data_IF_332594317551
#
_entry.id   IF_332594317551
#
_cell.length_a   1.000
_cell.length_b   1.000
_cell.length_c   1.000
_cell.angle_alpha   90.00
_cell.angle_beta   90.00
_cell.angle_gamma   90.00
#
_symmetry.space_group_name_H-M   'P 1'
#
loop_
_entity.id
_entity.type
_entity.pdbx_description
1 polymer ?
#
# COMPACT_ATOMS: atom_id res chain seq x y z
N UNK A 1 32.21 -30.73 1.72
CA UNK A 1 32.10 -29.17 2.12
C UNK A 1 31.86 -28.25 0.84
N UNK A 2 32.56 -27.75 0.33
CA UNK A 2 32.49 -26.89 -0.54
C UNK A 2 32.11 -26.98 -1.90
N UNK A 3 32.08 -28.25 -2.43
CA UNK A 3 31.18 -28.73 -3.35
C UNK A 3 29.35 -28.35 -3.35
N UNK A 4 28.93 -28.76 -2.28
CA UNK A 4 27.38 -28.91 -1.77
C UNK A 4 27.03 -27.29 -1.46
N UNK A 5 28.47 -26.26 -1.01
CA UNK A 5 27.82 -24.68 -0.65
C UNK A 5 28.16 -24.22 -2.43
N UNK A 6 28.30 -24.82 -2.74
CA UNK A 6 28.96 -23.66 -4.68
C UNK A 6 27.62 -24.31 -4.88
N UNK A 7 27.29 -26.12 -5.12
CA UNK A 7 26.01 -26.38 -5.51
C UNK A 7 24.48 -25.59 -5.17
N UNK A 8 24.40 -25.40 -3.95
CA UNK A 8 23.20 -24.34 -3.65
C UNK A 8 23.04 -23.20 -3.43
N UNK A 9 24.36 -22.63 -3.85
CA UNK A 9 24.78 -21.20 -4.37
C UNK A 9 24.08 -21.08 -5.66
N UNK A 10 24.10 -21.55 -6.22
CA UNK A 10 24.32 -22.23 -7.91
C UNK A 10 22.78 -22.33 -7.79
N UNK A 11 21.87 -22.67 -7.02
CA UNK A 11 20.99 -22.82 -6.99
C UNK A 11 19.77 -21.55 -6.67
N UNK A 12 20.18 -21.31 -6.14
CA UNK A 12 19.63 -19.73 -5.04
C UNK A 12 19.85 -18.63 -6.17
N UNK A 13 21.12 -18.62 -6.67
CA UNK A 13 21.12 -17.62 -8.34
C UNK A 13 19.97 -17.95 -9.31
N UNK A 14 20.01 -19.07 -9.48
CA UNK A 14 19.25 -19.50 -10.65
C UNK A 14 17.57 -19.17 -10.12
N UNK A 15 17.17 -19.30 -9.14
CA UNK A 15 16.04 -19.05 -8.29
C UNK A 15 15.40 -17.88 -8.31
N UNK A 16 16.68 -16.88 -8.05
CA UNK A 16 16.49 -15.53 -7.95
C UNK A 16 16.39 -14.86 -9.21
N UNK A 17 17.89 -15.03 -10.73
CA UNK A 17 17.20 -14.98 -11.66
C UNK A 17 15.66 -14.81 -11.86
N UNK A 18 15.47 -16.40 -11.62
CA UNK A 18 13.95 -16.57 -12.45
C UNK A 18 12.76 -15.50 -11.67
N UNK A 19 13.12 -15.27 -10.37
CA UNK A 19 12.24 -14.56 -9.70
C UNK A 19 12.42 -13.16 -10.66
N UNK A 20 13.24 -12.60 -10.39
CA UNK A 20 13.44 -10.98 -10.91
C UNK A 20 12.86 -10.90 -12.53
N UNK A 21 12.77 -12.07 -13.32
CA UNK A 21 12.27 -12.04 -14.66
C UNK A 21 10.77 -12.08 -14.61
N UNK A 22 10.11 -12.62 -13.75
CA UNK A 22 9.03 -12.82 -13.09
C UNK A 22 8.50 -11.51 -12.68
N UNK A 23 8.96 -11.19 -11.72
CA UNK A 23 8.85 -9.05 -11.21
C UNK A 23 8.53 -8.51 -12.41
N UNK A 24 9.60 -8.53 -13.23
CA UNK A 24 9.74 -7.29 -14.29
C UNK A 24 7.98 -8.00 -15.17
N UNK A 25 8.44 -9.02 -15.66
CA UNK A 25 6.95 -9.53 -16.97
C UNK A 25 5.78 -9.48 -15.98
N UNK A 26 5.07 -9.51 -14.42
CA UNK A 26 4.08 -9.39 -14.14
C UNK A 26 4.18 -7.91 -13.60
N UNK A 27 4.79 -6.90 -13.69
CA UNK A 27 4.45 -5.71 -12.72
C UNK A 27 3.68 -4.82 -12.83
N UNK A 28 3.15 -5.37 -13.85
CA UNK A 28 1.78 -4.71 -14.28
C UNK A 28 0.21 -5.41 -13.70
N UNK A 29 0.10 -7.01 -13.77
CA UNK A 29 -0.99 -7.22 -13.30
C UNK A 29 -0.86 -7.21 -11.42
N UNK A 30 0.32 -7.00 -11.02
CA UNK A 30 0.40 -6.72 -10.12
C UNK A 30 0.28 -5.42 -9.27
N UNK A 31 0.80 -4.41 -9.97
CA UNK A 31 -0.59 -3.08 -9.80
C UNK A 31 -1.88 -3.20 -10.35
N UNK A 32 -2.53 -3.97 -10.88
CA UNK A 32 -3.72 -4.11 -11.22
C UNK A 32 -4.55 -4.67 -10.09
N UNK A 33 -3.68 -5.70 -9.80
CA UNK A 33 -4.32 -6.64 -8.83
C UNK A 33 -4.39 -5.81 -7.43
N UNK A 34 -3.34 -4.81 -6.82
CA UNK A 34 -3.34 -4.35 -5.57
C UNK A 34 -4.32 -3.24 -6.18
N UNK A 35 -4.63 -2.67 -7.18
CA UNK A 35 -5.38 -1.15 -7.29
C UNK A 35 -7.33 -2.03 -6.73
N UNK A 36 -7.20 -2.86 -7.34
CA UNK A 36 -8.56 -3.80 -7.68
C UNK A 36 -8.74 -4.04 -6.20
N UNK A 37 -7.84 -4.88 -5.34
CA UNK A 37 -8.15 -5.97 -3.97
C UNK A 37 -7.91 -4.31 -2.98
N UNK A 38 -7.29 -3.65 -3.20
CA UNK A 38 -6.80 -2.31 -2.16
C UNK A 38 -8.36 -1.14 -2.34
N UNK A 39 -8.79 -1.21 -3.97
CA UNK A 39 -10.33 -0.47 -3.92
C UNK A 39 -11.68 -1.04 -3.27
N UNK A 40 -12.06 -1.80 -3.28
CA UNK A 40 -12.67 -3.15 -2.59
C UNK A 40 -12.74 -3.07 -1.32
N UNK A 41 -11.25 -2.67 -0.36
CA UNK A 41 -11.27 -2.70 0.89
C UNK A 41 -11.77 -1.59 1.56
N UNK A 42 -11.10 -0.40 0.26
CA UNK A 42 -11.52 1.24 0.99
C UNK A 42 -12.85 1.47 0.58
N UNK A 43 -13.34 0.93 -0.16
CA UNK A 43 -15.00 1.08 -0.29
C UNK A 43 -16.17 0.28 0.99
N UNK A 44 -15.34 -0.62 1.27
CA UNK A 44 -15.91 -1.44 2.25
C UNK A 44 -15.12 -0.75 4.04
N UNK A 45 -14.59 -0.16 3.59
CA UNK A 45 -13.79 0.70 4.79
C UNK A 45 -15.19 1.31 5.85
N UNK A 46 -14.95 0.63 7.37
CA UNK A 46 -16.00 1.13 8.00
C UNK A 46 -15.58 1.39 9.63
N UNK A 47 -14.16 1.82 9.41
CA UNK A 47 -13.58 1.72 10.50
C UNK A 47 -14.19 0.74 12.10
N UNK A 48 -14.33 -0.94 12.02
CA UNK A 48 -15.02 -1.78 13.00
C UNK A 48 -14.03 -2.47 13.41
N UNK A 49 -12.97 -2.25 12.84
CA UNK A 49 -11.48 -3.08 13.13
C UNK A 49 -11.62 -4.05 12.61
N UNK A 50 -12.32 -4.18 11.52
CA UNK A 50 -12.80 -5.60 10.95
C UNK A 50 -11.52 -5.72 10.00
N UNK A 51 -11.07 -6.82 9.59
CA UNK A 51 -9.62 -7.06 8.60
C UNK A 51 -9.37 -6.16 7.34
N UNK A 52 -10.37 -5.51 6.93
CA UNK A 52 -10.61 -4.45 6.09
C UNK A 52 -9.72 -3.45 6.13
N UNK A 53 -10.62 -2.94 7.46
CA UNK A 53 -10.02 -1.42 7.63
C UNK A 53 -8.50 -1.62 8.34
N UNK A 54 -8.68 -2.43 9.05
CA UNK A 54 -7.13 -2.72 9.47
C UNK A 54 -6.18 -2.87 8.63
N UNK A 55 -6.06 -3.99 7.79
CA UNK A 55 -5.51 -3.97 6.51
C UNK A 55 -5.21 -2.57 5.97
N UNK A 56 -5.80 -1.57 5.25
CA UNK A 56 -6.12 -0.37 4.97
C UNK A 56 -5.28 0.70 5.42
N UNK A 57 -5.81 1.19 7.03
CA UNK A 57 -5.35 1.65 8.27
C UNK A 57 -3.44 0.96 8.32
N UNK A 58 -3.17 -0.21 7.93
CA UNK A 58 -1.90 -0.79 7.74
C UNK A 58 -1.22 -0.19 7.08
N UNK A 59 -1.53 0.02 5.88
CA UNK A 59 -0.87 0.25 4.37
C UNK A 59 -0.77 1.00 4.78
N UNK A 60 -1.79 2.30 4.82
CA UNK A 60 -1.54 3.74 4.80
C UNK A 60 -0.31 4.11 5.84
N UNK A 61 -0.59 4.00 7.16
CA UNK A 61 0.34 3.69 8.29
C UNK A 61 1.62 3.28 7.59
N UNK A 62 2.09 2.47 7.09
CA UNK A 62 3.70 1.41 6.77
C UNK A 62 4.25 2.49 5.63
N UNK A 63 3.39 2.68 4.78
CA UNK A 63 3.86 3.12 3.37
C UNK A 63 3.61 4.62 3.32
N UNK A 64 2.92 5.29 4.67
CA UNK A 64 2.47 6.76 4.49
C UNK A 64 2.41 7.31 3.28
N UNK A 65 1.06 7.03 2.86
CA UNK A 65 0.33 6.66 1.70
C UNK A 65 -1.03 7.38 2.31
N UNK A 66 -1.61 7.83 1.62
CA UNK A 66 -4.02 8.06 1.49
C UNK A 66 -3.53 7.66 -0.38
N UNK A 67 -4.99 7.08 0.20
CA UNK A 67 -5.80 6.48 -1.47
C UNK A 67 -5.15 5.56 -2.43
N UNK A 68 -5.74 5.40 -3.25
CA UNK A 68 -5.16 4.40 -4.31
C UNK A 68 -4.32 4.77 -5.26
N UNK A 69 -4.56 5.41 -5.51
CA UNK A 69 -4.04 6.69 -7.02
C UNK A 69 -4.08 8.20 -6.90
N UNK A 70 -5.22 8.53 -5.81
CA UNK A 70 -5.36 9.62 -5.40
C UNK A 70 -5.73 9.71 -3.74
N UNK A 71 -5.65 10.93 -2.75
CA UNK A 71 -6.20 11.25 -1.48
C UNK A 71 -8.20 11.07 -1.61
N UNK A 72 -8.20 11.58 -2.95
CA UNK A 72 -9.77 11.86 -3.09
C UNK A 72 -10.39 10.64 -3.41
N UNK A 73 -9.86 9.35 -3.60
CA UNK A 73 -10.55 8.53 -3.85
C UNK A 73 -11.43 7.96 -2.71
N UNK A 74 -10.87 8.58 -1.37
CA UNK A 74 -11.94 8.40 -0.19
C UNK A 74 -13.24 9.16 -0.78
N UNK A 75 -13.65 10.30 -1.44
CA UNK A 75 -15.04 10.73 -1.38
C UNK A 75 -15.69 9.92 -2.47
N UNK A 76 -15.12 8.76 -2.69
CA UNK A 76 -15.92 7.83 -3.43
C UNK A 76 -16.49 6.37 -2.41
N UNK A 77 -16.23 6.52 -1.02
CA UNK A 77 -16.48 6.18 0.40
C UNK A 77 -17.68 5.90 0.84
N UNK A 78 -18.62 5.38 1.19
CA UNK A 78 -19.33 5.97 2.25
C UNK A 78 -18.68 6.59 3.38
N UNK A 79 -17.77 5.64 3.91
CA UNK A 79 -17.15 6.37 5.38
C UNK A 79 -16.84 7.47 5.37
N UNK A 80 -16.22 8.10 4.58
CA UNK A 80 -15.79 9.85 4.03
C UNK A 80 -17.21 10.78 4.12
N UNK A 81 -18.05 9.91 3.61
CA UNK A 81 -19.41 10.68 3.59
C UNK A 81 -19.94 11.38 4.92
N UNK A 82 -19.44 10.76 5.72
CA UNK A 82 -20.17 10.40 7.70
C UNK A 82 -18.58 11.07 8.35
N UNK A 83 -17.37 10.65 8.49
CA UNK A 83 -16.63 10.61 9.05
C UNK A 83 -15.24 11.29 8.41
N UNK A 84 -15.57 11.42 7.42
CA UNK A 84 -14.17 12.90 6.13
C UNK A 84 -13.00 11.30 6.14
N UNK A 85 -11.50 11.70 5.86
CA UNK A 85 -10.28 10.78 5.87
C UNK A 85 -10.13 10.37 7.41
N UNK A 86 -9.90 8.89 7.17
CA UNK A 86 -9.34 7.77 7.99
C UNK A 86 -8.40 8.63 8.54
N UNK A 87 -8.26 8.55 9.97
CA UNK A 87 -6.95 9.09 11.12
C UNK A 87 -5.35 7.90 10.42
N UNK A 88 -5.56 7.03 9.95
CA UNK A 88 -4.30 6.33 9.14
C UNK A 88 -4.25 7.06 8.19
N UNK A 89 -4.68 8.51 7.43
CA UNK A 89 -4.05 9.01 6.34
C UNK A 89 -3.17 10.36 6.89
N UNK A 90 -3.33 11.01 8.37
CA UNK A 90 -2.94 11.63 8.98
C UNK A 90 -1.34 12.16 9.14
N UNK A 91 -1.03 12.12 8.67
CA UNK A 91 0.89 12.61 8.79
C UNK A 91 1.46 13.25 9.79
N UNK A 92 0.69 14.36 10.39
CA UNK A 92 0.35 15.11 11.99
C UNK A 92 -0.44 14.50 12.82
N UNK A 93 -0.10 14.74 14.09
CA UNK A 93 -1.03 14.10 15.33
C UNK A 93 -2.23 14.66 15.11
N UNK A 94 -2.28 16.36 15.38
CA UNK A 94 -3.65 17.29 14.67
C UNK A 94 -4.26 17.57 13.60
N UNK A 95 -4.30 16.07 12.60
CA UNK A 95 -5.37 15.99 12.17
C UNK A 95 -6.19 15.98 12.28
N UNK A 96 -7.30 17.24 11.73
CA UNK A 96 -8.66 16.78 12.22
C UNK A 96 -9.31 16.22 10.90
N UNK A 97 -9.79 15.65 11.19
CA UNK A 97 -10.53 14.33 9.45
C UNK A 97 -11.59 15.39 9.44
N UNK A 98 -11.62 16.67 9.59
CA UNK A 98 -13.37 17.62 9.04
C UNK A 98 -13.15 17.59 7.23
N UNK A 99 -14.16 17.24 6.66
CA UNK A 99 -14.36 17.85 5.11
C UNK A 99 -14.40 18.86 4.30
N UNK A 100 -13.62 19.70 5.26
CA UNK A 100 -12.89 21.40 4.30
C UNK A 100 -11.62 20.68 3.72
N UNK A 101 -11.66 20.34 2.08
CA UNK A 101 -10.70 20.28 1.31
C UNK A 101 -9.70 21.79 1.31
N UNK A 102 -10.07 22.50 1.91
CA UNK A 102 -9.66 24.08 1.85
C UNK A 102 -8.31 24.22 3.44
N UNK A 103 -8.35 22.77 3.80
CA UNK A 103 -7.65 22.52 5.45
C UNK A 103 -6.85 21.30 4.97
N UNK A 104 -6.41 20.91 4.09
CA UNK A 104 -5.68 19.76 3.96
C UNK A 104 -4.44 19.72 3.94
N UNK A 105 -4.10 20.21 5.54
CA UNK A 105 -2.93 20.53 5.95
C UNK A 105 -2.81 19.23 6.88
N UNK A 106 -1.84 18.21 6.78
CA UNK A 106 -1.31 17.24 7.38
C UNK A 106 -1.93 15.91 6.90
N UNK A 107 -2.10 15.37 5.70
CA UNK A 107 -2.51 13.99 5.32
C UNK A 107 -1.52 13.44 4.21
N UNK A 108 -0.91 12.82 4.14
CA UNK A 108 -0.21 11.99 3.12
C UNK A 108 -0.87 12.21 1.88
N UNK A 109 0.29 13.13 1.11
CA UNK A 109 -0.05 13.71 -0.62
C UNK A 109 0.62 12.43 -1.28
N UNK A 110 1.68 11.48 -1.13
CA UNK A 110 1.40 9.98 -1.88
C UNK A 110 0.42 9.27 -1.90
N UNK A 111 0.29 8.78 -3.23
CA UNK A 111 -0.96 7.33 -3.12
C UNK A 111 -0.27 5.91 -3.53
N UNK A 112 -0.83 5.18 -2.45
CA UNK A 112 -0.64 4.02 -1.95
C UNK A 112 0.45 2.92 -3.37
N UNK A 113 -0.75 3.35 -4.29
CA UNK A 113 -0.52 2.26 -5.19
C UNK A 113 1.09 2.28 -5.83
N UNK A 114 1.56 3.67 -6.05
CA UNK A 114 3.10 3.95 -6.11
C UNK A 114 4.52 3.20 -5.46
N UNK A 115 3.93 3.35 -4.09
CA UNK A 115 4.32 3.03 -3.10
C UNK A 115 4.20 1.78 -2.50
N UNK A 116 3.52 1.30 -3.05
CA UNK A 116 3.17 -0.78 -3.08
C UNK A 116 3.92 -1.42 -3.82
N UNK A 117 4.48 -0.50 -5.08
CA UNK A 117 5.32 -1.72 -5.93
C UNK A 117 6.89 -0.76 -5.98
N UNK A 118 7.05 0.36 -5.20
CA UNK A 118 8.54 0.64 -4.80
C UNK A 118 8.79 0.56 -3.56
N UNK A 119 8.19 0.19 -2.53
CA UNK A 119 8.73 -0.42 -1.43
C UNK A 119 8.97 -1.95 -1.21
N UNK A 120 10.17 -1.60 -1.79
CA UNK A 120 10.45 -3.26 -2.13
C UNK A 120 10.75 -3.81 -0.23
N UNK A 121 10.54 -4.82 0.09
CA UNK A 121 10.96 -5.55 1.53
C UNK A 121 12.37 -6.02 1.40
N UNK A 122 13.34 -5.70 0.27
CA UNK A 122 14.53 -6.03 0.03
C UNK A 122 15.44 -4.44 0.09
N UNK A 123 14.89 -3.68 -0.35
CA UNK A 123 15.24 -2.16 0.51
C UNK A 123 16.33 -2.11 1.39
N UNK A 124 16.57 -3.38 2.48
CA UNK A 124 17.05 -3.25 3.65
C UNK A 124 17.92 -4.23 3.81
N UNK A 125 18.83 -4.76 2.28
CA UNK A 125 20.03 -5.43 2.07
C UNK A 125 21.33 -4.74 1.39
#
# INVERSE_FOLDING_TARGET
MLKLYAMFLTLIFLVQLVSAILGFVFINETKDCFKNNYENALKQYNSTGDYRSNAVDKIQNTLHCCGITDYRDWTDTDYYSENGFPKSCCKLQDCSPQRDADKLFGIYEAYCLSLAITNNPYDIV
#
